data_IF_056050618350
#
_entry.id   IF_056050618350
#
_cell.length_a   1.000
_cell.length_b   1.000
_cell.length_c   1.000
_cell.angle_alpha   90.00
_cell.angle_beta   90.00
_cell.angle_gamma   90.00
#
_symmetry.space_group_name_H-M   'P 1'
#
loop_
_entity.id
_entity.type
_entity.pdbx_description
1 polymer ?
#
# COMPACT_ATOMS: atom_id res chain seq x y z
N UNK A 1 -22.01 40.44 -38.49
CA UNK A 1 -21.93 41.07 -37.26
C UNK A 1 -20.40 40.78 -36.70
N UNK A 2 -19.64 41.56 -36.87
CA UNK A 2 -19.30 42.76 -36.69
C UNK A 2 -18.84 43.16 -34.98
N UNK A 3 -17.35 42.92 -34.83
CA UNK A 3 -16.75 44.59 -34.47
C UNK A 3 -17.41 45.48 -33.78
N UNK A 4 -16.93 46.29 -33.19
CA UNK A 4 -15.14 46.80 -32.84
C UNK A 4 -14.55 46.80 -31.47
N UNK A 5 -13.58 46.64 -31.63
CA UNK A 5 -12.22 47.51 -30.96
C UNK A 5 -12.37 48.53 -31.87
N UNK A 6 -10.87 49.49 -31.10
CA UNK A 6 -10.17 50.11 -30.44
C UNK A 6 -9.99 50.69 -29.46
N UNK A 7 -8.46 51.07 -29.43
CA UNK A 7 -7.46 52.40 -29.32
C UNK A 7 -7.56 53.04 -28.05
N UNK A 8 -6.60 52.93 -27.05
CA UNK A 8 -5.16 53.93 -27.45
C UNK A 8 -5.31 55.05 -26.98
N UNK A 9 -4.24 56.40 -26.54
CA UNK A 9 -2.82 55.99 -26.41
C UNK A 9 -2.00 57.05 -24.85
N UNK A 10 -0.86 56.67 -24.51
CA UNK A 10 0.23 57.50 -24.68
C UNK A 10 0.18 58.40 -23.40
N UNK A 11 0.95 58.49 -22.31
CA UNK A 11 2.22 59.76 -22.20
C UNK A 11 3.63 59.16 -21.73
N UNK A 12 4.53 59.76 -22.18
CA UNK A 12 5.74 59.28 -21.99
C UNK A 12 7.05 60.22 -21.59
N UNK A 13 7.96 60.02 -21.16
CA UNK A 13 9.27 60.29 -21.32
C UNK A 13 10.29 59.08 -20.17
N UNK A 14 11.36 59.84 -21.05
CA UNK A 14 12.26 60.28 -21.52
C UNK A 14 13.44 60.86 -20.01
N UNK A 15 14.83 60.78 -20.04
CA UNK A 15 15.69 60.17 -21.22
C UNK A 15 16.83 59.18 -20.64
N UNK A 16 17.41 58.30 -21.41
CA UNK A 16 16.82 57.37 -22.38
C UNK A 16 17.90 55.94 -22.61
N UNK A 17 19.24 55.85 -22.45
CA UNK A 17 19.91 56.79 -22.64
C UNK A 17 21.53 55.52 -23.44
N UNK A 18 22.67 55.07 -22.68
CA UNK A 18 24.36 54.65 -23.39
C UNK A 18 24.15 53.42 -22.28
N UNK A 19 24.83 52.50 -22.95
CA UNK A 19 25.15 52.09 -24.16
C UNK A 19 27.38 51.66 -24.00
N UNK A 20 27.54 50.80 -22.56
CA UNK A 20 28.98 50.61 -22.66
C UNK A 20 29.04 49.11 -22.03
N UNK A 21 29.27 47.91 -22.85
CA UNK A 21 29.25 46.95 -22.23
C UNK A 21 30.10 45.38 -23.55
N UNK A 22 29.63 45.96 -24.94
CA UNK A 22 29.84 45.20 -25.90
C UNK A 22 30.95 45.11 -26.16
N UNK A 23 32.00 45.03 -25.52
CA UNK A 23 33.25 45.11 -25.89
C UNK A 23 34.14 44.17 -25.09
N UNK A 24 34.44 42.76 -24.52
CA UNK A 24 35.13 42.04 -24.16
C UNK A 24 34.82 40.55 -24.31
N UNK A 25 34.51 40.05 -25.63
CA UNK A 25 35.53 39.23 -26.15
C UNK A 25 36.36 38.22 -25.58
N UNK A 26 36.19 37.00 -25.40
CA UNK A 26 37.12 36.02 -25.71
C UNK A 26 38.74 36.06 -24.47
N UNK A 27 38.96 35.19 -24.02
CA UNK A 27 40.07 34.38 -24.18
C UNK A 27 39.66 32.92 -23.20
N UNK A 28 40.29 31.91 -23.75
CA UNK A 28 40.22 30.61 -23.58
C UNK A 28 40.71 30.47 -21.99
N UNK A 29 39.97 29.08 -21.38
CA UNK A 29 40.67 28.32 -20.42
C UNK A 29 39.89 27.32 -20.13
N UNK A 30 40.78 25.99 -20.18
CA UNK A 30 39.93 24.59 -20.18
C UNK A 30 39.54 23.86 -19.08
N UNK A 31 38.55 23.10 -18.88
CA UNK A 31 38.23 21.89 -18.35
C UNK A 31 38.02 21.98 -16.72
N UNK A 32 36.61 21.53 -16.60
CA UNK A 32 36.38 21.10 -15.16
C UNK A 32 35.20 20.14 -15.46
N UNK A 33 35.15 18.47 -15.26
CA UNK A 33 34.16 17.55 -15.15
C UNK A 33 33.27 17.47 -14.39
N UNK A 34 32.13 17.81 -13.78
CA UNK A 34 31.58 17.79 -12.73
C UNK A 34 30.36 16.88 -12.64
N UNK A 35 30.35 16.00 -12.16
CA UNK A 35 29.23 15.13 -12.74
C UNK A 35 28.14 15.00 -11.56
N UNK A 36 26.53 15.30 -11.66
CA UNK A 36 25.73 15.65 -11.05
C UNK A 36 24.08 15.27 -11.62
N UNK A 37 23.55 15.40 -10.56
CA UNK A 37 21.90 14.12 -11.65
C UNK A 37 21.35 14.65 -12.11
N UNK A 38 21.06 13.96 -13.36
CA UNK A 38 20.07 14.61 -13.99
C UNK A 38 18.43 14.42 -13.52
N UNK A 39 17.52 15.76 -13.11
CA UNK A 39 16.21 14.88 -13.08
C UNK A 39 15.46 14.66 -14.25
N UNK A 40 14.55 13.78 -14.22
CA UNK A 40 13.82 13.24 -15.33
C UNK A 40 12.96 14.21 -16.24
N UNK A 41 13.59 15.04 -17.42
CA UNK A 41 13.06 16.06 -18.19
C UNK A 41 11.70 15.46 -18.90
N UNK A 42 10.74 16.13 -18.64
CA UNK A 42 9.64 16.11 -19.00
C UNK A 42 9.88 15.74 -20.67
N UNK A 43 8.53 14.54 -21.40
CA UNK A 43 8.49 14.12 -22.88
C UNK A 43 8.34 15.10 -23.63
N UNK A 44 8.51 15.43 -24.72
CA UNK A 44 8.15 16.61 -25.40
C UNK A 44 7.50 15.62 -26.12
N UNK A 45 6.61 16.63 -26.70
CA UNK A 45 5.06 15.42 -27.21
C UNK A 45 5.74 15.66 -29.08
N UNK A 46 6.34 15.12 -29.72
CA UNK A 46 6.47 14.04 -30.97
C UNK A 46 7.35 13.25 -31.35
N UNK A 47 7.30 12.27 -31.24
CA UNK A 47 6.59 10.89 -32.43
C UNK A 47 6.41 9.52 -31.96
N UNK A 48 5.92 8.98 -32.62
CA UNK A 48 5.35 7.53 -32.23
C UNK A 48 6.74 6.65 -31.84
N UNK A 49 7.46 5.90 -30.32
CA UNK A 49 8.27 5.05 -30.77
C UNK A 49 7.65 3.65 -30.88
N UNK A 50 8.90 3.26 -32.18
CA UNK A 50 8.03 1.64 -32.54
C UNK A 50 9.64 1.41 -32.04
N UNK A 51 9.68 1.18 -30.15
CA UNK A 51 9.63 -0.06 -29.92
C UNK A 51 8.87 -1.84 -30.21
N UNK A 52 9.73 -2.26 -30.87
CA UNK A 52 9.07 -4.07 -31.16
C UNK A 52 8.06 -4.70 -30.56
N UNK A 53 7.23 -5.14 -30.72
CA UNK A 53 6.16 -5.79 -30.17
C UNK A 53 6.78 -6.54 -29.10
N UNK A 54 7.50 -6.99 -29.59
CA UNK A 54 8.59 -8.36 -29.18
C UNK A 54 9.58 -7.68 -27.81
N UNK A 55 9.92 -6.48 -28.01
CA UNK A 55 10.62 -5.93 -27.02
C UNK A 55 9.80 -5.37 -26.13
N UNK A 56 8.78 -4.73 -26.31
CA UNK A 56 7.57 -4.65 -25.03
C UNK A 56 7.32 -5.34 -24.24
N UNK A 57 7.22 -6.70 -25.25
CA UNK A 57 6.41 -8.29 -24.79
C UNK A 57 7.74 -8.78 -23.32
N UNK A 58 8.62 -8.71 -24.20
CA UNK A 58 9.91 -8.89 -22.84
C UNK A 58 10.32 -8.48 -22.01
N UNK A 59 10.02 -6.56 -21.87
CA UNK A 59 10.21 -5.90 -20.76
C UNK A 59 8.69 -6.12 -20.21
N UNK A 60 7.97 -6.26 -20.65
CA UNK A 60 6.36 -6.93 -19.58
C UNK A 60 6.52 -8.47 -19.00
N UNK A 61 7.03 -9.18 -19.67
CA UNK A 61 7.21 -10.62 -18.88
C UNK A 61 8.58 -10.23 -17.44
N UNK A 62 9.80 -9.56 -18.06
CA UNK A 62 10.43 -9.48 -17.02
C UNK A 62 10.16 -8.69 -16.09
N UNK A 63 9.15 -7.78 -15.75
CA UNK A 63 8.75 -6.72 -15.04
C UNK A 63 7.49 -7.46 -14.05
N UNK A 64 7.10 -8.23 -14.69
CA UNK A 64 5.75 -9.53 -14.13
C UNK A 64 6.79 -10.49 -12.97
N UNK A 65 7.93 -11.09 -13.58
CA UNK A 65 8.74 -12.31 -13.02
C UNK A 65 9.30 -11.29 -11.47
N UNK A 66 9.77 -10.01 -11.67
CA UNK A 66 10.11 -9.66 -10.89
C UNK A 66 9.12 -8.33 -9.57
N UNK A 67 7.87 -8.46 -10.38
CA UNK A 67 6.52 -8.29 -9.22
C UNK A 67 5.98 -9.37 -8.82
N UNK A 68 6.17 -10.31 -9.36
CA UNK A 68 5.92 -11.66 -8.81
C UNK A 68 6.79 -12.31 -7.55
N UNK A 69 8.06 -11.77 -7.52
CA UNK A 69 9.07 -11.87 -6.44
C UNK A 69 9.12 -11.34 -5.50
N UNK A 70 8.65 -9.69 -5.70
CA UNK A 70 8.54 -9.02 -4.60
C UNK A 70 7.19 -9.31 -4.26
N UNK A 71 6.43 -9.65 -4.93
CA UNK A 71 4.85 -9.68 -4.36
C UNK A 71 4.79 -11.03 -3.16
N UNK A 72 5.91 -12.14 -3.78
CA UNK A 72 6.00 -13.28 -3.03
C UNK A 72 6.78 -13.22 -1.50
N UNK A 73 7.96 -12.12 -1.78
CA UNK A 73 8.58 -11.76 -0.54
C UNK A 73 7.56 -10.47 0.09
N UNK A 74 6.59 -10.08 0.16
CA UNK A 74 5.84 -9.61 0.93
C UNK A 74 4.64 -10.21 1.29
N UNK A 75 4.33 -11.23 0.80
CA UNK A 75 3.03 -12.58 1.12
C UNK A 75 3.76 -13.56 2.39
N UNK A 76 5.14 -13.93 2.13
CA UNK A 76 5.99 -14.26 3.37
C UNK A 76 6.01 -13.71 4.31
N UNK A 77 6.54 -12.25 4.16
CA UNK A 77 6.96 -11.20 5.39
C UNK A 77 5.12 -10.86 6.09
N UNK A 78 3.97 -11.35 5.44
CA UNK A 78 2.92 -10.95 6.37
C UNK A 78 2.31 -12.38 6.40
N UNK A 79 2.34 -13.50 6.11
CA UNK A 79 2.81 -14.91 6.71
C UNK A 79 3.30 -15.04 8.14
N UNK A 80 4.98 -14.29 8.20
CA UNK A 80 5.51 -14.87 9.13
C UNK A 80 4.96 -14.09 10.40
N UNK A 81 4.64 -12.53 10.52
CA UNK A 81 3.85 -11.76 11.41
C UNK A 81 2.85 -12.76 11.77
N UNK A 82 1.77 -13.54 10.71
CA UNK A 82 0.91 -14.23 11.17
C UNK A 82 1.19 -15.54 12.12
N UNK A 83 1.69 -16.27 11.58
CA UNK A 83 2.13 -17.22 12.41
C UNK A 83 3.40 -16.33 13.97
N UNK A 84 3.40 -15.36 14.16
CA UNK A 84 3.59 -15.17 15.26
C UNK A 84 2.81 -14.64 16.18
N UNK A 85 1.40 -14.43 15.44
CA UNK A 85 0.52 -13.97 16.36
C UNK A 85 -0.38 -15.03 16.71
N UNK A 86 -0.11 -16.16 15.72
CA UNK A 86 -1.43 -17.12 15.64
C UNK A 86 -0.32 -18.15 16.69
N UNK A 87 1.13 -18.15 17.03
CA UNK A 87 1.76 -18.45 18.21
C UNK A 87 1.16 -18.54 19.49
N UNK A 88 0.48 -16.95 19.50
CA UNK A 88 0.37 -15.99 21.21
C UNK A 88 -1.08 -16.35 21.35
N UNK A 89 -1.96 -17.02 20.65
CA UNK A 89 -3.38 -17.43 20.40
C UNK A 89 -3.33 -18.80 21.39
N UNK A 90 -4.25 -19.13 22.44
CA UNK A 90 -4.62 -19.90 23.07
C UNK A 90 -4.99 -21.17 22.17
N UNK A 91 -4.48 -22.71 22.87
CA UNK A 91 -4.98 -23.97 22.32
C UNK A 91 -5.63 -24.65 23.17
N UNK A 92 -6.83 -24.84 23.36
CA UNK A 92 -7.25 -25.89 24.44
C UNK A 92 -7.59 -27.28 23.78
N UNK A 93 -7.61 -28.28 24.83
CA UNK A 93 -8.04 -28.96 24.14
C UNK A 93 -9.88 -29.40 24.48
N UNK A 94 -10.95 -30.19 23.13
CA UNK A 94 -11.92 -30.18 23.38
C UNK A 94 -12.66 -30.99 24.27
N UNK A 95 -13.58 -30.17 24.89
CA UNK A 95 -14.11 -30.92 26.46
C UNK A 95 -15.69 -30.18 25.82
N UNK A 96 -16.65 -31.23 25.68
CA UNK A 96 -18.30 -31.00 25.49
C UNK A 96 -18.68 -29.97 26.14
N UNK A 97 -19.34 -28.91 25.89
CA UNK A 97 -19.81 -28.06 26.48
C UNK A 97 -18.78 -26.75 26.75
N UNK A 98 -17.70 -26.50 26.25
CA UNK A 98 -16.60 -25.73 26.44
C UNK A 98 -16.88 -24.95 24.95
N UNK A 99 -17.43 -25.09 24.09
CA UNK A 99 -17.75 -24.37 22.69
C UNK A 99 -19.01 -24.17 22.71
N UNK A 100 -19.12 -23.18 21.63
CA UNK A 100 -20.97 -22.57 20.91
C UNK A 100 -21.44 -23.80 20.33
N UNK A 101 -20.47 -23.86 19.53
CA UNK A 101 -21.31 -25.23 17.97
C UNK A 101 -20.04 -26.32 18.76
N UNK A 102 -20.75 -27.59 18.33
CA UNK A 102 -19.63 -29.00 18.72
C UNK A 102 -19.31 -29.43 17.53
N UNK A 103 -19.05 -28.50 16.16
CA UNK A 103 -18.82 -28.81 14.98
C UNK A 103 -17.39 -27.80 14.74
N UNK A 104 -16.85 -28.24 13.79
CA UNK A 104 -15.87 -27.16 13.12
C UNK A 104 -16.30 -26.75 11.45
N UNK A 105 -17.12 -25.37 11.50
CA UNK A 105 -17.12 -24.60 10.79
C UNK A 105 -16.53 -24.84 9.37
N UNK A 106 -15.34 -25.33 9.26
CA UNK A 106 -14.54 -24.65 8.03
C UNK A 106 -14.37 -26.00 7.60
N UNK A 107 -14.63 -27.20 8.01
CA UNK A 107 -14.07 -28.74 7.53
C UNK A 107 -15.78 -29.53 7.71
N UNK A 108 -16.37 -28.92 8.36
CA UNK A 108 -17.87 -29.72 8.95
C UNK A 108 -17.60 -31.28 9.07
N UNK A 109 -16.84 -31.14 10.45
CA UNK A 109 -16.93 -32.45 11.28
C UNK A 109 -17.03 -32.07 12.64
N UNK A 110 -17.49 -33.05 13.72
CA UNK A 110 -17.69 -33.15 14.88
C UNK A 110 -16.60 -33.24 15.47
N UNK A 111 -16.46 -32.19 17.34
CA UNK A 111 -14.75 -32.24 17.64
C UNK A 111 -15.26 -33.73 18.57
N UNK A 112 -13.78 -34.42 17.74
CA UNK A 112 -13.90 -35.68 19.16
C UNK A 112 -13.09 -34.97 20.55
N UNK A 113 -13.48 -35.45 21.74
CA UNK A 113 -12.41 -35.45 22.77
C UNK A 113 -10.81 -35.48 22.59
N UNK A 114 -10.39 -34.90 23.20
CA UNK A 114 -8.56 -34.33 23.52
C UNK A 114 -8.19 -34.15 22.06
N UNK A 115 -9.26 -33.76 20.90
CA UNK A 115 -8.15 -32.74 19.84
C UNK A 115 -8.22 -31.41 20.29
N UNK A 116 -7.24 -31.04 19.30
CA UNK A 116 -6.34 -29.46 19.53
C UNK A 116 -7.36 -28.68 18.82
N UNK A 117 -8.32 -27.84 19.81
CA UNK A 117 -8.96 -26.82 18.98
C UNK A 117 -8.42 -24.86 19.71
N UNK A 118 -8.59 -24.35 18.95
CA UNK A 118 -7.95 -23.09 19.20
C UNK A 118 -9.07 -21.94 19.10
N UNK A 119 -9.39 -21.46 19.79
CA UNK A 119 -10.83 -20.35 20.31
C UNK A 119 -10.09 -18.73 19.66
N UNK A 120 -10.92 -18.41 18.96
CA UNK A 120 -10.48 -16.99 18.44
C UNK A 120 -11.00 -16.34 19.84
N UNK A 121 -10.35 -14.58 19.70
CA UNK A 121 -10.86 -14.14 20.66
C UNK A 121 -12.27 -13.63 20.51
N UNK A 122 -13.12 -13.50 19.80
CA UNK A 122 -14.51 -13.67 19.74
C UNK A 122 -15.21 -14.98 19.83
N UNK A 123 -14.53 -15.52 20.56
CA UNK A 123 -14.99 -17.06 20.94
C UNK A 123 -15.42 -18.19 19.78
N UNK A 124 -15.59 -18.10 19.07
CA UNK A 124 -15.08 -19.36 17.84
C UNK A 124 -14.01 -20.22 17.92
N UNK A 125 -14.23 -21.39 17.81
CA UNK A 125 -13.81 -22.32 18.22
C UNK A 125 -13.52 -23.69 17.04
N UNK A 126 -12.31 -23.52 16.54
CA UNK A 126 -11.84 -24.49 15.29
C UNK A 126 -10.83 -25.66 15.56
N UNK A 127 -10.69 -26.27 14.83
CA UNK A 127 -9.53 -27.58 14.83
C UNK A 127 -7.85 -26.47 14.85
N UNK A 128 -6.95 -26.55 15.27
CA UNK A 128 -5.76 -25.65 14.86
C UNK A 128 -5.61 -25.85 14.08
N UNK A 129 -5.14 -27.02 13.10
CA UNK A 129 -4.97 -27.21 11.41
C UNK A 129 -6.26 -26.43 10.66
N UNK A 130 -7.17 -26.84 10.78
CA UNK A 130 -8.04 -25.91 9.91
C UNK A 130 -8.38 -23.80 10.00
N UNK A 131 -8.16 -23.72 11.39
CA UNK A 131 -8.20 -22.06 11.52
C UNK A 131 -6.62 -21.56 11.18
N UNK A 132 -6.07 -22.33 11.34
CA UNK A 132 -3.94 -21.77 11.45
C UNK A 132 -4.01 -21.13 9.50
N UNK A 133 -4.50 -22.25 8.93
CA UNK A 133 -4.21 -22.00 7.95
C UNK A 133 -5.25 -21.46 6.66
N UNK A 134 -6.87 -21.10 7.47
CA UNK A 134 -7.23 -20.43 7.10
C UNK A 134 -7.04 -18.63 7.56
N UNK A 135 -6.38 -18.21 8.49
CA UNK A 135 -5.47 -17.24 9.20
C UNK A 135 -4.42 -16.48 7.92
N UNK A 136 -3.59 -17.42 7.54
CA UNK A 136 -2.79 -17.24 6.88
C UNK A 136 -3.38 -16.47 5.46
N UNK A 137 -4.70 -17.00 5.19
CA UNK A 137 -5.32 -16.59 4.13
C UNK A 137 -5.49 -15.37 3.93
N UNK A 138 -6.95 -15.29 5.22
CA UNK A 138 -7.61 -14.58 5.86
C UNK A 138 -7.74 -13.95 6.92
N UNK A 139 -7.27 -13.32 7.35
CA UNK A 139 -6.70 -12.80 9.67
C UNK A 139 -7.97 -12.40 9.71
N UNK A 140 -9.10 -13.19 9.44
CA UNK A 140 -10.86 -12.42 10.02
C UNK A 140 -11.29 -14.43 10.39
N UNK A 141 -12.21 -13.79 11.35
CA UNK A 141 -13.20 -15.29 11.98
C UNK A 141 -13.77 -15.59 10.73
N UNK A 142 -14.02 -16.61 10.41
CA UNK A 142 -14.98 -17.14 9.07
C UNK A 142 -16.32 -17.42 9.97
N UNK A 143 -16.95 -17.51 10.85
CA UNK A 143 -17.99 -17.55 11.69
C UNK A 143 -18.83 -16.00 12.01
N UNK A 144 -17.61 -14.92 12.29
CA UNK A 144 -18.60 -13.24 12.51
C UNK A 144 -17.67 -12.42 11.84
N UNK A 145 -17.12 -12.53 10.82
CA UNK A 145 -16.57 -12.00 9.55
C UNK A 145 -15.21 -10.93 10.66
N UNK A 146 -15.23 -10.52 11.50
CA UNK A 146 -14.37 -9.52 12.74
C UNK A 146 -12.76 -10.32 12.40
N UNK A 147 -11.95 -9.17 12.59
CA UNK A 147 -10.79 -9.10 12.04
C UNK A 147 -9.65 -9.42 13.47
N UNK A 148 -8.99 -10.24 13.93
CA UNK A 148 -8.44 -11.26 14.29
C UNK A 148 -7.48 -10.50 15.70
N UNK A 149 -7.14 -9.45 15.18
CA UNK A 149 -6.51 -8.27 15.72
C UNK A 149 -7.02 -7.30 16.71
N UNK A 150 -8.55 -6.80 16.15
CA UNK A 150 -9.24 -5.83 17.11
C UNK A 150 -9.79 -6.73 18.36
N UNK A 151 -9.77 -7.81 18.44
CA UNK A 151 -9.82 -8.15 19.67
C UNK A 151 -8.55 -8.72 20.67
N UNK A 152 -8.00 -8.78 20.12
CA UNK A 152 -6.70 -9.11 20.79
C UNK A 152 -6.19 -7.39 20.82
N UNK A 153 -6.53 -6.32 20.37
CA UNK A 153 -6.09 -4.79 20.51
C UNK A 153 -7.23 -4.67 21.97
N UNK A 154 -8.25 -5.21 22.00
CA UNK A 154 -9.31 -5.03 22.83
C UNK A 154 -8.84 -5.45 24.52
N UNK A 155 -8.14 -6.77 24.11
CA UNK A 155 -7.66 -7.04 25.32
C UNK A 155 -6.36 -6.61 25.63
N UNK A 156 -5.52 -6.23 25.09
CA UNK A 156 -4.22 -5.40 25.01
C UNK A 156 -4.18 -3.99 26.26
N UNK A 157 -5.40 -3.40 25.47
CA UNK A 157 -6.39 -1.38 26.21
C UNK A 157 -6.55 -1.99 27.41
N UNK A 158 -7.32 -3.63 27.25
CA UNK A 158 -7.79 -3.12 28.84
C UNK A 158 -7.38 -3.71 29.88
N UNK A 159 -5.58 -4.10 29.15
CA UNK A 159 -5.00 -4.64 30.34
C UNK A 159 -3.73 -3.92 30.60
N UNK A 160 -3.42 -3.11 29.46
CA UNK A 160 -2.10 -1.90 29.71
C UNK A 160 -2.72 -0.39 29.87
N UNK A 161 -3.98 -0.17 29.63
CA UNK A 161 -4.58 1.41 29.73
C UNK A 161 -4.04 2.55 28.54
N UNK A 162 -3.51 1.21 27.15
CA UNK A 162 -3.32 2.70 26.52
C UNK A 162 -4.85 3.22 25.80
N UNK A 163 -4.97 4.28 25.83
CA UNK A 163 -5.97 5.07 25.45
C UNK A 163 -5.85 5.28 23.44
N UNK A 164 -7.27 4.83 23.03
CA UNK A 164 -7.54 5.43 22.08
C UNK A 164 -6.63 5.32 20.31
N UNK A 165 -7.28 4.89 19.81
CA UNK A 165 -6.34 4.19 18.11
C UNK A 165 -7.36 5.40 17.34
N UNK A 166 -8.71 5.92 17.72
CA UNK A 166 -9.45 6.72 16.84
C UNK A 166 -9.02 7.73 16.09
N UNK A 167 -7.49 8.56 16.62
CA UNK A 167 -6.89 9.54 16.64
C UNK A 167 -6.47 9.12 14.54
N UNK A 168 -6.51 8.16 13.81
CA UNK A 168 -6.12 7.96 12.52
C UNK A 168 -7.81 8.35 11.70
N UNK A 169 -7.39 9.28 11.00
CA UNK A 169 -8.10 10.06 10.36
C UNK A 169 -8.80 9.33 9.74
N UNK A 170 -9.84 8.73 9.65
CA UNK A 170 -10.47 7.87 8.69
C UNK A 170 -11.05 8.43 7.43
N UNK A 171 -10.71 9.19 6.23
CA UNK A 171 -10.71 9.65 5.25
C UNK A 171 -12.26 9.31 4.12
N UNK A 172 -12.61 10.32 4.17
CA UNK A 172 -14.31 10.62 4.67
C UNK A 172 -14.37 9.95 3.38
N UNK A 173 -16.09 9.49 3.06
CA UNK A 173 -16.62 8.91 2.24
C UNK A 173 -16.99 9.94 0.63
N UNK A 174 -16.75 9.35 -0.15
CA UNK A 174 -17.48 9.95 -1.28
C UNK A 174 -18.79 8.96 -2.25
N UNK A 175 -19.83 9.38 -2.04
CA UNK A 175 -21.16 9.23 -2.15
C UNK A 175 -21.30 9.55 -3.91
N UNK A 176 -21.63 8.32 -4.32
CA UNK A 176 -21.93 9.19 -5.81
C UNK A 176 -23.32 9.22 -6.38
N UNK A 177 -24.03 10.02 -6.42
CA UNK A 177 -25.29 10.51 -7.15
C UNK A 177 -25.26 9.95 -8.52
#
# INVERSE_FOLDING_TARGET
MGNCLPFMYIRRSSEDTEQLEERNQRHSTSSSVQSHPQQPSQPSRRSRSHTSSYVNQLYASSNAYMEEGEQQAIDEKRKARVRGILASIPISKYQSGQSINDECAICMLDFEPNESLRYLPCKHGYHVDCIDDWLLRSFTCPSCMEPVDSALLSVFTASSGIVDLASIPNKATSSRS
#
